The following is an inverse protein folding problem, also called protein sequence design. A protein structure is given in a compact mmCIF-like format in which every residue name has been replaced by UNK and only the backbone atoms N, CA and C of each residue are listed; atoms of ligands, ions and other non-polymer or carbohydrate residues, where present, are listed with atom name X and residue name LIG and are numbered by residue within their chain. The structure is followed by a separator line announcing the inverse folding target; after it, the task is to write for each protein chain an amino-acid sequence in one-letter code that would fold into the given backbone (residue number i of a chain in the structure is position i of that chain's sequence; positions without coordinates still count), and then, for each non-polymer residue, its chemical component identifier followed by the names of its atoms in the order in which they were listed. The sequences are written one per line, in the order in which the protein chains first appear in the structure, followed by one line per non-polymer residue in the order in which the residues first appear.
data_IF_685491873374
#
_entry.id   IF_685491873374
#
_cell.length_a   1.000
_cell.length_b   1.000
_cell.length_c   1.000
_cell.angle_alpha   90.00
_cell.angle_beta   90.00
_cell.angle_gamma   90.00
#
_symmetry.space_group_name_H-M   'P 1'
#
loop_
_entity.id
_entity.type
_entity.pdbx_description
1 polymer ?
#
# COMPACT_ATOMS: atom_id res chain seq x y z
N UNK A 1 1.31 9.75 -20.93
CA UNK A 1 0.36 10.30 -19.92
C UNK A 1 -0.03 9.11 -19.06
N UNK A 2 0.65 8.83 -17.87
CA UNK A 2 -0.23 8.01 -16.82
C UNK A 2 -1.22 8.73 -16.64
N UNK A 3 -2.33 7.86 -16.73
CA UNK A 3 -3.86 8.71 -16.41
C UNK A 3 -4.18 8.17 -15.47
N UNK A 4 -4.78 8.84 -14.46
CA UNK A 4 -5.69 8.47 -13.47
C UNK A 4 -6.14 6.63 -13.23
N UNK A 5 -6.69 6.49 -14.27
CA UNK A 5 -6.78 5.04 -14.42
C UNK A 5 -5.99 3.85 -14.26
N UNK A 6 -4.73 4.38 -15.20
CA UNK A 6 -3.76 3.58 -14.65
C UNK A 6 -3.36 3.50 -13.12
N UNK A 7 -2.85 4.92 -12.82
CA UNK A 7 -2.50 4.69 -11.53
C UNK A 7 -3.64 4.08 -10.29
N UNK A 8 -4.74 4.13 -10.50
CA UNK A 8 -6.07 3.37 -10.15
C UNK A 8 -5.60 1.44 -10.04
N UNK A 9 -5.38 1.43 -11.21
CA UNK A 9 -4.61 -0.06 -11.40
C UNK A 9 -3.59 -0.27 -10.64
N UNK A 10 -2.59 0.41 -10.86
CA UNK A 10 -1.72 -0.13 -10.24
C UNK A 10 -1.45 0.16 -8.81
N UNK A 11 -2.34 1.06 -8.04
CA UNK A 11 -2.70 0.96 -6.31
C UNK A 11 -3.38 -0.18 -6.06
N UNK A 12 -4.30 -0.93 -6.84
CA UNK A 12 -4.97 -2.09 -6.85
C UNK A 12 -4.16 -3.15 -6.49
N UNK A 13 -3.34 -2.94 -7.54
CA UNK A 13 -2.50 -4.59 -7.54
C UNK A 13 -1.13 -4.72 -7.00
N UNK A 14 -0.59 -3.34 -6.50
CA UNK A 14 0.43 -3.25 -5.24
C UNK A 14 -0.29 -3.17 -4.08
N UNK A 15 -1.18 -2.86 -3.60
CA UNK A 15 -1.40 -2.68 -2.21
C UNK A 15 -2.16 -4.27 -2.46
N UNK A 16 -2.70 -4.86 -3.31
CA UNK A 16 -3.37 -6.55 -3.36
C UNK A 16 -1.83 -6.94 -2.68
N UNK A 17 -1.23 -7.12 -3.63
CA UNK A 17 0.21 -7.71 -3.63
C UNK A 17 0.89 -7.49 -2.43
N UNK A 18 0.80 -6.49 -1.54
CA UNK A 18 1.55 -5.90 -0.53
C UNK A 18 0.70 -7.20 0.75
N UNK A 19 -0.79 -6.54 0.85
CA UNK A 19 -1.40 -7.74 1.58
C UNK A 19 -1.37 -8.89 1.38
N UNK A 20 -1.45 -9.80 0.11
CA UNK A 20 -1.17 -11.20 0.22
C UNK A 20 0.61 -11.52 0.90
N UNK A 21 1.18 -10.39 0.85
CA UNK A 21 2.78 -10.87 1.72
C UNK A 21 2.17 -10.94 2.98
N UNK A 22 1.83 -9.90 3.20
CA UNK A 22 1.45 -9.90 4.46
C UNK A 22 0.91 -10.77 5.14
N UNK A 23 -0.21 -11.84 4.59
CA UNK A 23 -1.23 -13.18 5.05
C UNK A 23 0.24 -14.09 4.81
N UNK A 24 0.73 -14.19 3.80
CA UNK A 24 1.66 -15.01 3.41
C UNK A 24 2.84 -15.19 4.93
N UNK A 25 3.12 -14.11 5.39
CA UNK A 25 4.49 -13.95 6.53
C UNK A 25 3.59 -14.29 7.01
N UNK A 26 2.52 -14.85 7.43
CA UNK A 26 1.78 -15.00 9.05
C UNK A 26 1.58 -16.74 9.00
N UNK A 27 1.48 -17.00 7.70
CA UNK A 27 1.26 -18.57 7.66
C UNK A 27 2.85 -19.12 7.07
N UNK A 28 3.95 -18.43 6.71
CA UNK A 28 4.94 -19.16 6.82
C UNK A 28 6.12 -18.89 7.92
N UNK A 29 5.92 -18.04 8.51
CA UNK A 29 6.68 -17.34 9.49
C UNK A 29 6.47 -18.20 10.42
N UNK A 30 6.85 -19.13 11.69
CA UNK A 30 5.52 -18.95 12.76
C UNK A 30 5.96 -18.61 13.75
N UNK A 31 7.38 -17.65 13.88
CA UNK A 31 7.58 -16.84 15.12
C UNK A 31 7.21 -15.14 15.01
N UNK A 32 6.54 -14.77 14.05
CA UNK A 32 6.06 -13.62 13.65
C UNK A 32 4.58 -13.34 14.05
N UNK A 33 4.68 -12.24 14.93
CA UNK A 33 3.34 -11.49 15.96
C UNK A 33 2.08 -11.89 15.10
N UNK A 34 1.24 -12.59 15.45
CA UNK A 34 -0.07 -12.33 14.55
C UNK A 34 -0.32 -10.83 15.19
N UNK A 35 -0.44 -10.29 16.04
CA UNK A 35 -0.96 -8.76 16.01
C UNK A 35 -0.45 -8.03 15.64
N UNK A 36 0.90 -8.23 15.40
CA UNK A 36 1.47 -7.02 14.30
C UNK A 36 1.39 -7.49 12.81
N UNK A 37 1.18 -8.23 12.62
CA UNK A 37 1.30 -8.84 11.15
C UNK A 37 -0.55 -8.37 11.03
N UNK A 38 -1.13 -8.86 11.66
CA UNK A 38 -2.81 -7.99 11.54
C UNK A 38 -2.70 -6.59 11.52
N UNK A 39 -1.86 -6.12 12.36
CA UNK A 39 -2.38 -4.30 12.41
C UNK A 39 -1.42 -4.04 11.07
N UNK A 40 -0.42 -4.84 10.62
CA UNK A 40 0.18 -4.28 8.53
C UNK A 40 -0.80 -4.39 7.99
N UNK A 41 -1.28 -5.56 8.17
CA UNK A 41 -2.51 -5.64 6.97
C UNK A 41 -3.03 -4.56 7.23
N UNK A 42 -4.02 -4.34 8.17
CA UNK A 42 -4.89 -2.89 8.32
C UNK A 42 -4.41 -1.64 7.68
N UNK A 43 -3.01 -1.52 7.93
CA UNK A 43 -2.51 -0.33 7.51
C UNK A 43 -2.58 -0.48 6.16
N UNK A 44 -2.08 -1.48 5.30
CA UNK A 44 -2.43 -1.68 4.17
C UNK A 44 -3.81 -1.23 3.57
N UNK A 45 -4.57 -1.93 3.94
CA UNK A 45 -5.90 -1.49 3.63
C UNK A 45 -6.55 -0.06 3.65
N UNK A 46 -5.91 0.85 4.89
CA UNK A 46 -6.35 1.59 5.16
C UNK A 46 -5.46 2.28 3.76
N UNK A 47 -4.05 2.24 3.74
CA UNK A 47 -3.23 2.96 2.79
C UNK A 47 -3.93 3.17 1.31
N UNK A 48 -4.73 1.70 0.63
CA UNK A 48 -5.43 1.78 -0.44
C UNK A 48 -7.02 2.56 -0.35
N UNK A 49 -7.09 2.97 0.75
CA UNK A 49 -8.67 3.34 0.93
C UNK A 49 -8.09 4.85 1.16
N UNK A 50 -7.38 5.36 1.23
CA UNK A 50 -7.11 6.37 1.52
C UNK A 50 -6.27 7.13 0.01
N UNK A 51 -5.93 6.12 -0.71
CA UNK A 51 -5.00 6.24 -1.72
C UNK A 51 -6.44 6.58 -2.96
N UNK A 52 -7.55 5.62 -2.99
CA UNK A 52 -8.98 5.91 -3.59
C UNK A 52 -9.29 7.36 -3.33
N UNK A 53 -9.83 7.55 -2.29
CA UNK A 53 -9.90 8.55 -1.78
C UNK A 53 -9.91 10.00 -2.43
N UNK A 54 -8.34 9.84 -2.35
CA UNK A 54 -7.46 11.23 -3.38
C UNK A 54 -7.54 11.17 -4.55
N UNK A 55 -8.02 10.06 -5.18
CA UNK A 55 -8.16 9.91 -6.43
C UNK A 55 -9.43 10.25 -6.80
N UNK A 56 -10.53 10.27 -5.80
CA UNK A 56 -12.06 10.40 -6.12
C UNK A 56 -12.61 11.93 -6.08
N UNK A 57 -12.03 12.54 -5.27
CA UNK A 57 -12.03 13.99 -5.12
C UNK A 57 -12.16 13.98 -6.44
N UNK A 58 -13.31 14.94 -7.16
CA UNK A 58 -13.55 16.02 -8.38
C UNK A 58 -13.70 17.18 -8.12
N UNK A 59 -12.62 17.91 -6.85
CA UNK A 59 -12.25 18.91 -6.28
C UNK A 59 -11.42 20.26 -7.17
N UNK A 60 -10.65 20.00 -8.28
CA UNK A 60 -9.65 20.53 -8.75
C UNK A 60 -9.54 20.85 -10.43
N UNK A 61 -8.99 21.48 -11.02
CA UNK A 61 -8.93 22.04 -12.40
C UNK A 61 -7.93 21.67 -12.76
N UNK A 62 -6.97 20.95 -12.16
CA UNK A 62 -5.78 20.28 -12.21
C UNK A 62 -5.09 18.82 -12.55
N UNK A 63 -5.62 17.98 -13.04
CA UNK A 63 -5.94 16.86 -12.43
C UNK A 63 -4.63 15.97 -12.95
N UNK A 64 -3.45 16.65 -14.12
CA UNK A 64 -2.07 16.18 -14.19
C UNK A 64 -1.31 16.57 -12.49
N UNK A 65 -1.22 17.25 -12.06
CA UNK A 65 -0.43 17.75 -10.83
C UNK A 65 -1.61 16.86 -9.73
N UNK A 66 -2.43 16.53 -9.70
CA UNK A 66 -3.11 15.62 -8.42
C UNK A 66 -2.27 14.50 -9.25
N UNK A 67 -1.92 13.90 -10.39
CA UNK A 67 -2.02 12.27 -10.58
C UNK A 67 -0.56 12.50 -10.16
N UNK A 68 0.61 13.47 -10.12
CA UNK A 68 2.10 13.30 -10.18
C UNK A 68 1.99 13.44 -8.09
N UNK A 69 1.14 14.25 -7.79
CA UNK A 69 1.42 14.26 -6.18
C UNK A 69 0.71 12.70 -5.47
N UNK A 70 -0.33 12.09 -6.12
CA UNK A 70 -0.91 10.78 -5.64
C UNK A 70 0.19 10.09 -6.12
N UNK A 71 1.08 9.99 -7.00
CA UNK A 71 1.78 9.05 -7.57
C UNK A 71 3.09 9.13 -6.66
N UNK A 72 3.21 10.06 -6.13
CA UNK A 72 4.73 10.41 -5.01
C UNK A 72 4.41 10.26 -3.98
N UNK A 73 3.40 10.16 -3.47
CA UNK A 73 2.66 9.62 -2.16
C UNK A 73 2.65 7.93 -2.51
N UNK A 74 1.91 7.76 -3.08
CA UNK A 74 1.59 6.12 -2.89
C UNK A 74 3.07 5.37 -3.02
N UNK A 75 3.68 5.55 -3.76
CA UNK A 75 5.36 5.06 -4.07
C UNK A 75 6.15 5.55 -2.80
N UNK A 76 6.28 6.43 -2.08
CA UNK A 76 6.43 6.71 -0.70
C UNK A 76 5.58 5.76 0.67
N UNK A 77 4.53 5.11 0.05
CA UNK A 77 4.09 4.26 1.14
C UNK A 77 4.09 2.81 0.40
N UNK A 78 4.02 3.25 -0.54
CA UNK A 78 4.76 1.67 -0.88
C UNK A 78 6.22 0.94 0.04
N UNK A 79 6.98 1.91 -0.73
CA UNK A 79 8.20 1.34 0.57
C UNK A 79 8.63 1.81 1.43
N UNK A 80 7.23 2.46 2.63
CA UNK A 80 7.33 2.56 4.29
C UNK A 80 6.92 1.30 4.17
N UNK A 81 5.74 0.19 3.44
CA UNK A 81 5.25 -0.67 4.05
C UNK A 81 5.83 -1.67 3.74
N UNK A 82 6.71 -1.81 2.13
CA UNK A 82 7.76 -3.05 2.14
C UNK A 82 8.43 -3.24 3.01
N UNK A 83 9.13 -1.64 3.63
CA UNK A 83 10.37 -1.97 4.92
C UNK A 83 9.52 -2.65 5.62
N UNK A 84 8.64 -2.27 6.23
CA UNK A 84 7.93 -2.72 7.78
C UNK A 84 7.51 -4.69 7.42
N UNK A 85 7.10 -4.68 5.96
CA UNK A 85 6.77 -6.43 5.67
C UNK A 85 8.75 -7.18 5.92
N UNK A 86 9.68 -6.39 5.14
CA UNK A 86 10.73 -6.82 5.59
C UNK A 86 10.99 -6.85 7.10
N UNK A 87 10.84 -5.93 7.68
CA UNK A 87 11.41 -6.15 9.59
C UNK A 87 10.48 -7.25 10.40
N UNK A 88 9.10 -7.23 9.76
CA UNK A 88 8.15 -8.33 10.12
C UNK A 88 8.76 -9.54 9.96
N UNK A 89 9.30 -10.22 8.95
CA UNK A 89 10.36 -11.00 8.78
C UNK A 89 11.80 -10.75 9.57
N UNK A 90 12.19 -10.22 8.96
CA UNK A 90 13.80 -10.40 9.35
C UNK A 90 13.81 -9.60 11.36
N UNK A 91 13.43 -9.14 11.64
CA UNK A 91 13.76 -9.21 13.48
C UNK A 91 12.99 -10.81 14.00
N UNK A 92 13.03 -11.75 13.27
CA UNK A 92 12.66 -13.33 14.02
C UNK A 92 12.73 -14.30 13.15
N UNK A 93 13.62 -13.97 11.83
CA UNK A 93 14.90 -15.05 11.03
C UNK A 93 15.87 -15.40 11.98
#
# INVERSE_FOLDING_TARGET
MASIKNLKKEILYTYGALLDQCYLIQMVFPKVDPEAAQALCQEIENAYSASLDKLSRQQEKNSAARAKAARKEFDATVEALSAKLEKLVGEKA
#
